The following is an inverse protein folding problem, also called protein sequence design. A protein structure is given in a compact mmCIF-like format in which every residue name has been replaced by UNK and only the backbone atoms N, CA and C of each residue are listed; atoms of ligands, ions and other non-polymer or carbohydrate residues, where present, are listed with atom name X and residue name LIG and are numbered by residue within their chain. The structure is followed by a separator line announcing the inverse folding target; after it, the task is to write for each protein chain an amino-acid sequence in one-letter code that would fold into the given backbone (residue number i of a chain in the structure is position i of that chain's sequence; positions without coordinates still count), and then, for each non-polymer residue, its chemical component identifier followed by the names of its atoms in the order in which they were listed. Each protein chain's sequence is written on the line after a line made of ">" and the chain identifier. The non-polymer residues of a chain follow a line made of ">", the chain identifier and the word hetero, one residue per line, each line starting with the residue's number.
data_IF_439256773822
#
_entry.id   IF_439256773822
#
_cell.length_a   1.000
_cell.length_b   1.000
_cell.length_c   1.000
_cell.angle_alpha   90.00
_cell.angle_beta   90.00
_cell.angle_gamma   90.00
#
_symmetry.space_group_name_H-M   'P 1'
#
loop_
_entity.id
_entity.type
_entity.pdbx_description
1 polymer ?
#
# COMPACT_ATOMS: atom_id res chain seq x y z
N UNK A 1 -15.05 -1.26 16.90
CA UNK A 1 -13.90 -2.65 15.96
C UNK A 1 -13.11 -2.20 16.79
N UNK A 2 -11.74 -2.56 17.66
CA UNK A 2 -10.77 -2.02 18.55
C UNK A 2 -9.67 -1.89 17.45
N UNK A 3 -8.97 -0.65 16.93
CA UNK A 3 -7.76 -0.99 16.25
C UNK A 3 -6.81 -0.77 17.31
N UNK A 4 -5.67 -1.17 17.15
CA UNK A 4 -4.10 -0.26 17.80
C UNK A 4 -3.85 0.94 17.41
N UNK A 5 -3.65 1.55 18.80
CA UNK A 5 -3.17 3.20 19.08
C UNK A 5 -1.86 2.64 18.88
N UNK A 6 -1.20 1.81 19.24
CA UNK A 6 0.45 1.63 19.92
C UNK A 6 0.92 0.69 18.97
N UNK A 7 1.85 1.19 18.45
CA UNK A 7 3.32 0.40 17.53
C UNK A 7 4.38 0.22 18.34
N UNK A 8 5.01 -1.16 18.25
CA UNK A 8 6.08 -1.46 18.47
C UNK A 8 7.17 -1.51 18.00
N UNK A 9 8.35 -1.06 17.42
CA UNK A 9 8.92 -0.99 16.36
C UNK A 9 10.51 -1.43 16.83
N UNK A 10 10.85 -2.84 16.38
CA UNK A 10 12.42 -3.25 16.20
C UNK A 10 13.18 -2.74 15.55
N UNK A 11 14.05 -1.90 16.17
CA UNK A 11 15.51 -1.01 15.46
C UNK A 11 16.74 -1.43 16.00
N UNK A 12 17.28 -3.13 16.35
CA UNK A 12 17.99 -2.89 17.20
C UNK A 12 19.26 -3.52 16.51
N UNK A 13 19.18 -3.66 15.13
CA UNK A 13 19.67 -4.43 14.02
C UNK A 13 21.22 -3.95 13.44
N UNK A 14 22.09 -4.47 13.36
CA UNK A 14 23.59 -4.14 13.01
C UNK A 14 23.61 -3.39 11.31
N UNK A 15 22.48 -4.00 10.77
CA UNK A 15 22.33 -3.85 9.12
C UNK A 15 23.46 -3.60 8.33
N UNK A 16 24.36 -5.00 8.39
CA UNK A 16 25.33 -5.03 7.90
C UNK A 16 25.59 -5.35 6.65
N UNK A 17 23.95 -5.85 5.92
CA UNK A 17 24.36 -5.42 4.32
C UNK A 17 24.27 -4.23 3.86
N UNK A 18 24.58 -3.07 4.47
CA UNK A 18 24.25 -1.75 3.88
C UNK A 18 25.40 -0.77 4.12
N UNK A 19 26.67 -1.84 4.83
CA UNK A 19 27.85 -0.94 5.29
C UNK A 19 28.62 -0.64 3.65
N UNK A 20 29.28 0.66 4.29
CA UNK A 20 29.99 1.37 5.37
C UNK A 20 28.68 2.27 6.08
N UNK A 21 27.72 2.56 5.38
CA UNK A 21 26.44 3.49 5.58
C UNK A 21 26.64 3.54 7.23
N UNK A 22 25.81 1.86 7.49
CA UNK A 22 26.13 1.28 9.01
C UNK A 22 26.84 1.35 9.68
N UNK A 23 27.98 1.50 9.46
CA UNK A 23 29.23 1.49 10.64
C UNK A 23 28.84 3.00 11.37
N UNK A 24 28.10 3.87 11.37
CA UNK A 24 28.11 5.26 11.94
C UNK A 24 26.66 5.34 12.28
N UNK A 25 26.04 4.97 10.92
CA UNK A 25 24.27 5.26 11.56
C UNK A 25 23.63 3.96 11.69
N UNK A 26 22.49 3.72 12.54
CA UNK A 26 21.77 2.61 12.70
C UNK A 26 20.54 2.41 11.17
N UNK A 27 20.64 0.77 10.90
CA UNK A 27 19.79 0.94 9.82
C UNK A 27 18.66 1.88 9.77
N UNK A 28 17.84 2.22 10.18
CA UNK A 28 16.96 2.73 10.67
C UNK A 28 16.71 4.30 10.14
N UNK A 29 17.89 4.68 10.64
CA UNK A 29 18.52 6.12 10.23
C UNK A 29 19.08 6.72 9.12
N UNK A 30 19.23 5.45 7.72
CA UNK A 30 19.59 5.64 6.80
C UNK A 30 19.05 6.56 5.87
N UNK A 31 19.07 7.64 5.08
CA UNK A 31 18.02 8.71 4.35
C UNK A 31 17.45 7.83 3.34
N UNK A 32 16.08 8.29 3.49
CA UNK A 32 15.64 7.98 2.46
C UNK A 32 14.79 9.43 1.61
N UNK A 33 15.48 9.99 1.27
CA UNK A 33 15.10 11.31 0.49
C UNK A 33 15.06 12.59 1.48
N UNK A 34 16.59 12.17 2.34
CA UNK A 34 16.75 13.13 3.48
C UNK A 34 16.46 13.28 4.59
N UNK A 35 15.46 12.10 4.49
CA UNK A 35 14.81 11.74 5.76
C UNK A 35 14.94 10.39 6.69
N UNK A 36 15.01 10.17 7.46
CA UNK A 36 15.38 8.87 8.20
C UNK A 36 14.13 7.66 7.66
N UNK A 37 14.78 6.39 7.40
CA UNK A 37 13.93 5.51 6.98
C UNK A 37 12.85 5.59 8.13
N UNK A 38 12.89 5.20 9.39
CA UNK A 38 11.83 5.29 10.95
C UNK A 38 10.90 6.08 10.36
N UNK A 39 11.33 7.37 9.83
CA UNK A 39 10.59 8.73 10.41
C UNK A 39 9.44 8.38 9.00
N UNK A 40 9.93 7.88 7.98
CA UNK A 40 8.92 7.65 7.01
C UNK A 40 7.38 6.63 7.60
N UNK A 41 8.69 5.13 8.35
CA UNK A 41 7.40 4.15 9.15
C UNK A 41 6.42 5.15 10.37
N UNK A 42 6.85 6.31 11.10
CA UNK A 42 6.34 6.42 12.27
C UNK A 42 5.00 7.49 11.63
N UNK A 43 5.41 8.58 10.97
CA UNK A 43 4.56 9.37 9.91
C UNK A 43 3.68 8.38 9.18
N UNK A 44 3.54 7.36 8.30
CA UNK A 44 2.83 6.58 7.84
C UNK A 44 1.90 5.69 8.63
N UNK A 45 2.58 5.10 10.29
CA UNK A 45 1.46 4.68 11.49
C UNK A 45 0.78 5.52 11.78
N UNK A 46 1.08 6.74 11.60
CA UNK A 46 0.35 8.49 12.53
C UNK A 46 -0.70 8.72 11.42
N UNK A 47 -0.45 8.16 10.29
CA UNK A 47 -1.41 8.63 9.58
C UNK A 47 -2.79 7.71 9.35
N UNK A 48 -2.75 6.30 9.82
CA UNK A 48 -3.29 5.58 10.40
C UNK A 48 -4.21 5.62 11.82
N UNK A 49 -3.23 6.92 12.69
CA UNK A 49 -4.49 6.96 13.76
C UNK A 49 -2.99 6.36 14.57
N UNK A 50 -1.88 6.17 14.81
CA UNK A 50 -1.25 5.37 15.75
C UNK A 50 -0.72 6.57 16.01
N UNK A 51 -0.94 6.83 17.62
CA UNK A 51 -0.19 7.97 18.05
C UNK A 51 0.82 7.18 19.09
N UNK A 52 0.85 6.32 19.78
CA UNK A 52 2.23 5.90 20.98
C UNK A 52 3.12 5.09 19.86
N UNK A 53 4.13 4.89 20.83
CA UNK A 53 5.24 3.90 19.72
C UNK A 53 5.92 3.23 20.90
N UNK A 54 7.08 2.31 21.05
CA UNK A 54 7.34 1.75 21.71
C UNK A 54 8.92 1.03 20.85
N UNK A 55 10.23 1.89 20.48
CA UNK A 55 11.20 2.22 19.85
C UNK A 55 12.03 0.70 20.71
N UNK A 56 12.15 -0.26 20.36
CA UNK A 56 13.21 -0.93 21.06
C UNK A 56 14.53 -1.04 19.99
N UNK A 57 15.43 -0.47 20.86
CA UNK A 57 16.88 0.11 20.36
C UNK A 57 17.85 -0.58 20.66
N UNK A 58 18.77 -0.60 20.03
CA UNK A 58 19.96 -1.43 19.90
C UNK A 58 21.12 -0.67 19.59
N UNK A 59 22.05 -1.45 18.67
CA UNK A 59 22.97 -0.67 17.90
C UNK A 59 22.66 0.80 18.02
N UNK A 60 23.87 1.84 18.34
CA UNK A 60 23.53 3.14 18.26
C UNK A 60 22.34 3.56 18.51
N UNK A 61 21.83 2.69 19.30
CA UNK A 61 20.37 3.23 19.62
C UNK A 61 20.22 4.75 20.28
N UNK A 62 21.08 5.18 21.11
CA UNK A 62 21.53 6.76 21.43
C UNK A 62 21.27 7.82 20.30
N UNK A 63 21.32 7.27 19.33
CA UNK A 63 21.11 8.23 17.86
C UNK A 63 19.92 8.78 17.43
N UNK A 64 19.10 7.11 17.73
CA UNK A 64 17.51 7.25 17.41
C UNK A 64 16.82 8.20 18.51
N UNK A 65 17.33 8.09 19.65
CA UNK A 65 16.80 8.51 20.87
C UNK A 65 16.80 10.20 20.62
N UNK A 66 18.35 10.39 20.45
CA UNK A 66 18.18 12.02 19.95
C UNK A 66 17.47 12.61 18.98
N UNK A 67 17.66 11.76 18.19
CA UNK A 67 16.40 12.19 16.49
C UNK A 67 14.98 12.43 17.29
N UNK A 68 14.60 11.40 17.80
CA UNK A 68 13.13 11.21 17.52
C UNK A 68 12.57 12.11 19.54
N UNK A 69 13.56 11.97 19.80
CA UNK A 69 13.37 12.48 21.51
C UNK A 69 12.04 11.88 22.27
N UNK A 70 10.97 12.38 22.91
CA UNK A 70 9.46 11.98 23.05
C UNK A 70 8.90 11.62 21.87
N UNK A 71 8.87 11.93 20.82
CA UNK A 71 8.06 12.40 19.56
C UNK A 71 7.43 13.28 19.49
N UNK A 72 7.47 14.28 20.28
CA UNK A 72 6.54 15.48 20.54
C UNK A 72 6.78 16.14 18.82
N UNK A 73 7.57 16.34 18.28
CA UNK A 73 8.26 17.08 17.22
C UNK A 73 7.75 16.77 16.20
N UNK A 74 7.27 14.99 16.13
CA UNK A 74 6.43 14.42 15.00
C UNK A 74 4.90 14.14 15.43
N UNK A 75 4.39 15.06 16.34
CA UNK A 75 3.08 14.99 17.21
C UNK A 75 2.57 13.37 17.44
N UNK A 76 3.50 13.00 18.08
CA UNK A 76 3.29 11.08 18.87
C UNK A 76 3.78 11.27 20.15
N UNK A 77 3.78 10.26 20.43
CA UNK A 77 4.57 9.48 21.33
C UNK A 77 5.22 8.53 21.72
N UNK A 78 6.51 8.54 22.33
CA UNK A 78 7.69 7.48 21.71
C UNK A 78 8.64 7.28 23.64
N UNK A 79 8.40 5.80 23.26
CA UNK A 79 8.82 5.05 24.43
C UNK A 79 10.11 4.30 23.76
N UNK A 80 11.52 3.98 24.94
CA UNK A 80 12.16 3.17 24.42
C UNK A 80 12.52 1.86 25.22
N UNK A 81 12.77 0.96 24.55
CA UNK A 81 13.20 -0.05 25.04
C UNK A 81 14.76 -0.57 24.62
N UNK A 82 15.54 0.07 25.49
CA UNK A 82 17.08 -0.02 25.23
C UNK A 82 17.69 -1.15 25.24
N UNK A 83 18.35 -1.78 24.81
CA UNK A 83 19.14 -3.19 25.29
C UNK A 83 20.12 -3.42 24.45
N UNK A 84 21.47 -3.85 24.52
CA UNK A 84 22.60 -4.14 23.91
C UNK A 84 22.41 -5.10 21.99
N UNK A 85 22.74 -4.96 21.63
CA UNK A 85 22.95 -4.89 19.90
C UNK A 85 22.79 -6.32 19.57
N UNK A 86 23.40 -7.13 20.36
CA UNK A 86 23.78 -8.78 20.28
C UNK A 86 22.15 -9.33 21.32
N UNK A 87 21.39 -8.77 21.22
CA UNK A 87 19.86 -9.19 21.71
C UNK A 87 19.45 -9.42 20.02
N UNK A 88 18.51 -10.31 20.12
CA UNK A 88 17.93 -10.74 18.86
C UNK A 88 16.53 -10.68 19.32
N UNK A 89 15.59 -10.32 17.99
CA UNK A 89 14.17 -9.63 18.14
C UNK A 89 13.23 -10.32 19.12
N UNK A 90 13.41 -11.57 19.32
CA UNK A 90 12.67 -12.54 20.12
C UNK A 90 12.99 -11.67 21.56
N UNK A 91 13.77 -11.55 22.33
CA UNK A 91 14.13 -11.21 23.40
C UNK A 91 14.18 -9.86 23.39
N UNK A 92 14.67 -8.76 22.43
CA UNK A 92 14.11 -7.30 22.67
C UNK A 92 12.45 -7.36 22.66
N UNK A 93 11.49 -7.94 21.91
CA UNK A 93 10.43 -7.60 21.86
C UNK A 93 9.77 -7.96 23.49
N UNK A 94 10.27 -9.48 24.79
CA UNK A 94 10.25 -9.58 25.66
C UNK A 94 10.44 -8.31 26.56
N UNK A 95 11.96 -7.92 26.73
CA UNK A 95 11.89 -6.66 27.36
C UNK A 95 11.54 -5.59 27.09
N UNK A 96 10.85 -5.32 26.23
CA UNK A 96 9.82 -4.31 26.10
C UNK A 96 8.46 -4.29 26.64
N UNK A 97 7.86 -6.03 26.90
CA UNK A 97 6.24 -6.11 27.09
C UNK A 97 5.96 -5.61 28.68
N UNK A 98 6.68 -4.47 29.38
CA UNK A 98 5.93 -3.97 30.34
C UNK A 98 5.23 -2.50 29.62
N UNK A 99 5.84 -2.40 28.60
CA UNK A 99 5.46 -1.12 27.79
C UNK A 99 4.78 -1.10 26.95
N UNK A 100 3.89 -2.54 26.86
CA UNK A 100 3.53 -2.59 25.64
C UNK A 100 1.85 -3.20 26.36
N UNK A 101 0.61 -1.89 25.39
CA UNK A 101 -0.42 -2.54 25.69
C UNK A 101 -0.64 -3.83 25.05
N UNK A 102 -2.06 -4.02 25.55
CA UNK A 102 -2.36 -5.66 25.19
C UNK A 102 -3.18 -6.33 23.96
N UNK A 103 -3.25 -5.16 22.94
CA UNK A 103 -2.98 -5.25 21.53
C UNK A 103 -2.38 -4.27 20.53
N UNK A 104 -1.12 -4.53 19.94
CA UNK A 104 -0.44 -3.01 19.86
C UNK A 104 0.00 -4.24 18.17
N UNK A 105 0.27 -2.91 16.84
CA UNK A 105 0.80 -2.97 15.58
C UNK A 105 2.55 -3.70 16.35
N UNK A 106 3.37 -4.79 15.49
CA UNK A 106 4.49 -4.91 15.78
C UNK A 106 5.18 -5.02 14.13
N UNK A 107 6.41 -3.99 14.27
CA UNK A 107 6.77 -3.93 13.51
C UNK A 107 8.52 -3.90 12.96
N UNK A 108 9.26 -4.53 11.66
CA UNK A 108 10.79 -4.60 11.91
C UNK A 108 10.85 -3.10 11.12
N UNK A 109 11.70 -2.27 11.66
CA UNK A 109 12.68 -1.50 11.01
C UNK A 109 12.80 -0.89 9.35
N UNK A 110 12.57 -1.69 8.79
CA UNK A 110 13.42 -1.63 7.43
C UNK A 110 12.73 -2.22 5.89
N UNK A 111 11.43 -2.25 6.58
CA UNK A 111 10.30 -2.61 5.10
C UNK A 111 9.16 -1.53 4.87
N UNK A 112 8.90 -0.66 3.94
CA UNK A 112 7.91 -0.17 4.35
C UNK A 112 6.57 -0.67 2.74
N UNK A 113 5.70 -0.93 3.59
CA UNK A 113 4.50 -1.63 2.98
C UNK A 113 3.03 -0.45 2.66
N UNK A 114 2.32 -0.58 1.78
CA UNK A 114 1.34 0.17 1.55
C UNK A 114 -0.07 -0.78 2.41
N UNK A 115 -0.37 -0.39 3.48
CA UNK A 115 -1.43 -0.93 3.81
C UNK A 115 -2.17 -0.01 4.75
N UNK A 116 -3.76 -0.98 5.14
CA UNK A 116 -4.87 -0.28 5.15
C UNK A 116 -5.49 -0.36 7.06
N UNK A 117 -4.79 -0.16 8.03
CA UNK A 117 -4.81 -0.48 9.40
C UNK A 117 -6.29 -1.04 9.89
N UNK A 118 -7.14 -0.27 9.46
CA UNK A 118 -9.26 -0.71 9.68
C UNK A 118 -8.88 -2.14 9.10
N UNK A 119 -8.47 -2.30 7.71
CA UNK A 119 -8.86 -3.59 6.87
C UNK A 119 -8.11 -4.38 7.68
N UNK A 120 -6.86 -4.19 8.15
CA UNK A 120 -6.15 -5.32 9.13
C UNK A 120 -6.73 -5.68 10.38
N UNK A 121 -6.98 -4.42 11.03
CA UNK A 121 -7.60 -4.71 12.41
C UNK A 121 -9.17 -5.54 12.50
N UNK A 122 -9.80 -5.51 11.33
CA UNK A 122 -10.93 -6.49 11.13
C UNK A 122 -10.74 -7.76 10.38
N UNK A 123 -9.50 -7.62 9.34
CA UNK A 123 -8.97 -9.21 9.50
C UNK A 123 -8.88 -9.73 10.95
N UNK A 124 -8.34 -9.20 11.35
CA UNK A 124 -7.23 -9.60 12.92
C UNK A 124 -8.57 -10.06 14.14
N UNK A 125 -9.40 -8.96 14.21
CA UNK A 125 -10.77 -9.13 15.15
C UNK A 125 -11.54 -10.62 14.07
N UNK A 126 -11.47 -10.60 13.29
CA UNK A 126 -12.40 -11.88 11.81
C UNK A 126 -11.91 -13.08 12.49
N UNK A 127 -10.25 -13.57 12.34
CA UNK A 127 -9.13 -14.39 13.01
C UNK A 127 -9.50 -14.71 14.07
N UNK A 128 -9.17 -13.63 14.78
CA UNK A 128 -9.23 -14.07 16.15
C UNK A 128 -8.05 -14.84 16.93
N UNK A 129 -6.81 -14.59 16.55
CA UNK A 129 -5.14 -15.20 16.36
C UNK A 129 -4.41 -14.46 17.53
N UNK A 130 -3.41 -14.78 17.86
CA UNK A 130 -2.75 -14.18 18.66
C UNK A 130 -1.68 -13.22 18.14
N UNK A 131 -1.31 -13.72 16.36
CA UNK A 131 -1.11 -12.47 15.71
C UNK A 131 -1.45 -12.55 14.38
N UNK A 132 -1.34 -11.53 13.51
CA UNK A 132 -1.89 -11.55 12.37
C UNK A 132 -1.01 -10.40 11.64
N UNK A 133 -0.28 -10.85 10.71
CA UNK A 133 0.23 -10.07 9.35
C UNK A 133 -0.10 -10.40 8.42
N UNK A 134 0.61 -9.14 7.52
CA UNK A 134 0.56 -8.96 5.77
C UNK A 134 1.90 -10.03 5.82
N UNK A 135 1.06 -10.22 4.24
CA UNK A 135 2.33 -11.20 3.95
C UNK A 135 2.16 -11.07 2.02
N UNK A 136 3.11 -11.49 1.48
CA UNK A 136 2.88 -11.24 -0.06
C UNK A 136 3.54 -13.09 -0.84
N UNK A 137 2.67 -12.90 -2.13
CA UNK A 137 3.40 -13.86 -2.69
C UNK A 137 4.95 -14.23 -3.14
N UNK A 138 5.16 -14.77 -2.73
CA UNK A 138 6.66 -15.01 -3.96
C UNK A 138 7.34 -16.45 -3.74
N UNK A 139 7.62 -16.82 -5.21
CA UNK A 139 7.94 -18.04 -5.37
C UNK A 139 8.96 -18.93 -4.58
N UNK A 140 9.73 -18.26 -4.07
CA UNK A 140 10.98 -18.48 -2.62
C UNK A 140 10.44 -18.36 -1.63
N UNK A 141 9.57 -18.10 -0.86
CA UNK A 141 8.95 -17.85 0.17
C UNK A 141 9.32 -19.19 1.29
N UNK A 142 8.43 -18.37 2.62
CA UNK A 142 8.61 -19.36 3.76
C UNK A 142 7.57 -19.23 4.34
N UNK A 143 6.62 -19.06 3.88
CA UNK A 143 5.20 -19.37 4.57
C UNK A 143 4.20 -20.61 3.33
N UNK A 144 3.49 -21.29 4.35
CA UNK A 144 2.24 -22.01 3.68
C UNK A 144 1.43 -21.44 3.75
N UNK A 145 0.04 -20.75 3.43
CA UNK A 145 -1.06 -19.68 3.51
C UNK A 145 -2.33 -21.57 3.67
N UNK A 146 -2.66 -21.40 4.55
CA UNK A 146 -4.01 -22.67 4.53
C UNK A 146 -5.24 -21.98 4.12
N UNK A 147 -6.18 -23.39 4.40
CA UNK A 147 -7.51 -22.72 4.72
C UNK A 147 -8.21 -21.42 5.54
N UNK A 148 -9.10 -20.45 5.19
CA UNK A 148 -9.21 -19.12 5.73
C UNK A 148 -8.18 -18.33 5.84
N UNK A 149 -6.86 -18.63 5.34
CA UNK A 149 -5.67 -17.38 5.66
C UNK A 149 -4.63 -17.82 7.26
N UNK A 150 -4.98 -19.12 7.29
CA UNK A 150 -4.19 -19.85 8.54
C UNK A 150 -2.89 -19.59 8.08
N UNK A 151 -1.74 -19.29 9.06
CA UNK A 151 -0.56 -19.94 8.96
C UNK A 151 -0.65 -21.39 9.02
N UNK A 152 0.04 -22.06 7.85
CA UNK A 152 -0.14 -23.65 8.52
C UNK A 152 1.36 -24.09 8.47
N UNK A 153 2.46 -23.63 7.74
CA UNK A 153 3.71 -23.83 7.98
C UNK A 153 4.38 -22.54 8.06
N UNK A 154 5.52 -22.29 8.69
CA UNK A 154 6.80 -21.21 8.66
C UNK A 154 7.95 -21.89 9.01
N UNK A 155 8.46 -21.95 7.65
CA UNK A 155 9.78 -22.25 7.66
C UNK A 155 11.33 -21.64 7.37
N UNK A 156 12.14 -21.19 8.54
CA UNK A 156 12.93 -20.38 8.77
C UNK A 156 13.97 -20.44 7.82
N UNK A 157 13.76 -21.89 7.27
CA UNK A 157 15.20 -22.23 6.44
C UNK A 157 15.28 -22.42 4.88
N UNK A 158 13.50 -21.76 4.53
CA UNK A 158 13.16 -21.95 3.15
C UNK A 158 13.64 -23.02 2.63
N UNK A 159 13.66 -24.37 3.40
CA UNK A 159 13.86 -25.68 2.56
C UNK A 159 12.52 -26.27 2.10
N UNK A 160 11.36 -25.97 2.47
CA UNK A 160 10.29 -26.55 2.15
C UNK A 160 9.66 -26.10 1.22
N UNK A 161 9.15 -27.04 0.45
CA UNK A 161 8.07 -27.06 -0.93
C UNK A 161 7.06 -26.18 -1.03
N UNK A 162 6.25 -25.71 -1.54
CA UNK A 162 5.17 -24.61 -1.29
C UNK A 162 4.89 -23.68 -0.69
N UNK A 163 5.87 -23.45 0.10
CA UNK A 163 5.93 -22.16 0.52
C UNK A 163 6.23 -20.67 -0.33
N UNK A 164 5.09 -20.95 -0.88
CA UNK A 164 4.71 -19.24 -1.63
C UNK A 164 4.18 -18.01 -1.46
N UNK A 165 4.45 -17.79 0.16
CA UNK A 165 4.84 -16.53 0.64
C UNK A 165 5.86 -15.74 1.91
N UNK A 166 5.87 -14.49 1.86
CA UNK A 166 6.66 -13.79 3.25
C UNK A 166 6.15 -13.16 3.49
N UNK A 167 6.26 -13.16 4.96
CA UNK A 167 5.75 -12.15 5.83
C UNK A 167 7.04 -10.69 5.54
N UNK A 168 5.60 -9.84 5.72
CA UNK A 168 6.06 -7.77 5.63
C UNK A 168 6.85 -7.38 6.54
N UNK A 169 6.67 -7.62 7.90
CA UNK A 169 6.77 -7.14 8.85
C UNK A 169 5.93 -6.13 9.46
N UNK A 170 4.48 -6.32 8.96
CA UNK A 170 3.64 -5.63 9.46
C UNK A 170 2.66 -6.34 10.50
N UNK A 171 2.08 -6.33 11.77
CA UNK A 171 1.79 -7.46 12.25
C UNK A 171 1.02 -6.78 13.55
N UNK A 172 -0.43 -7.12 13.69
CA UNK A 172 -1.58 -6.95 14.77
C UNK A 172 -1.00 -8.72 15.63
N UNK A 173 -0.89 -7.90 16.95
CA UNK A 173 -0.24 -8.84 18.13
C UNK A 173 -1.50 -8.70 19.09
N UNK A 174 -1.51 -9.79 19.96
CA UNK A 174 -1.87 -9.84 21.13
C UNK A 174 -0.42 -9.78 22.20
N UNK A 175 -0.98 -8.92 23.30
CA UNK A 175 0.12 -9.33 24.58
C UNK A 175 -0.21 -10.57 24.71
N UNK A 176 -0.73 -11.58 24.67
CA UNK A 176 -1.04 -12.75 25.38
C UNK A 176 0.15 -13.68 24.20
N UNK A 177 0.97 -13.23 23.18
CA UNK A 177 2.16 -14.04 22.42
C UNK A 177 3.25 -14.12 23.67
N UNK A 178 3.22 -13.29 24.25
CA UNK A 178 4.25 -13.35 25.83
C UNK A 178 4.72 -15.09 26.08
N UNK A 179 3.23 -15.77 26.28
CA UNK A 179 3.32 -16.99 26.65
C UNK A 179 4.39 -17.68 25.67
N UNK A 180 4.65 -17.55 24.71
CA UNK A 180 5.42 -18.15 23.75
C UNK A 180 6.81 -17.22 23.68
N UNK A 181 7.33 -16.33 24.08
CA UNK A 181 8.62 -15.92 24.28
C UNK A 181 9.08 -15.41 25.87
N UNK A 182 10.47 -16.62 25.58
CA UNK A 182 11.18 -16.74 26.86
C UNK A 182 12.15 -15.59 26.87
N UNK A 183 12.60 -15.16 28.17
CA UNK A 183 13.88 -14.77 28.44
C UNK A 183 15.26 -15.18 27.94
N UNK A 184 15.33 -16.05 27.09
CA UNK A 184 16.05 -16.47 26.32
C UNK A 184 16.78 -15.54 25.11
N UNK A 185 17.49 -15.54 24.74
CA UNK A 185 18.39 -14.62 23.14
C UNK A 185 17.93 -14.89 21.76
N UNK A 186 16.34 -15.27 21.54
CA UNK A 186 15.55 -16.02 20.46
C UNK A 186 14.72 -15.09 19.94
N UNK A 187 14.90 -15.33 18.60
CA UNK A 187 14.51 -14.92 17.54
C UNK A 187 13.20 -14.81 17.32
N UNK A 188 12.50 -13.46 16.71
CA UNK A 188 11.22 -13.07 16.71
C UNK A 188 10.34 -14.74 15.90
N UNK A 189 11.02 -15.00 14.86
CA UNK A 189 11.05 -16.41 13.95
C UNK A 189 10.88 -17.39 14.55
N UNK A 190 11.81 -17.61 15.59
CA UNK A 190 11.24 -19.35 16.41
C UNK A 190 10.03 -18.14 16.99
N UNK A 191 9.60 -17.85 17.53
CA UNK A 191 8.43 -17.18 18.17
C UNK A 191 6.98 -17.72 17.49
N UNK A 192 7.27 -17.04 16.00
CA UNK A 192 6.31 -16.77 15.01
C UNK A 192 5.92 -18.37 14.79
N UNK A 193 7.17 -19.60 14.58
CA UNK A 193 7.11 -20.62 14.59
C UNK A 193 6.34 -21.98 15.33
N UNK A 194 6.87 -21.10 16.88
CA UNK A 194 5.65 -21.72 18.02
C UNK A 194 4.31 -21.92 18.05
N UNK A 195 4.26 -20.36 17.30
CA UNK A 195 2.28 -19.89 17.57
C UNK A 195 1.80 -20.82 15.62
N UNK A 196 2.57 -21.03 14.95
CA UNK A 196 2.27 -21.41 13.88
C UNK A 196 1.89 -22.68 14.29
N UNK A 197 2.57 -23.43 14.86
CA UNK A 197 2.57 -24.70 15.84
C UNK A 197 0.98 -25.14 16.35
N UNK A 198 0.88 -23.98 17.05
CA UNK A 198 -0.18 -23.78 18.02
C UNK A 198 -1.61 -23.33 17.50
N UNK A 199 -1.45 -23.00 15.90
CA UNK A 199 -1.91 -22.38 15.08
C UNK A 199 -2.92 -21.19 15.42
N UNK A 200 -2.08 -20.34 16.04
CA UNK A 200 -2.34 -18.82 16.69
C UNK A 200 -1.81 -17.44 15.29
N UNK A 201 -1.78 -18.30 14.22
CA UNK A 201 -1.26 -17.05 13.19
C UNK A 201 -2.01 -17.12 12.22
N UNK A 202 -2.31 -16.15 11.52
CA UNK A 202 -2.72 -15.72 10.23
C UNK A 202 -2.55 -14.59 9.52
N UNK A 203 -1.77 -14.81 7.83
CA UNK A 203 -1.48 -13.89 6.94
C UNK A 203 -2.74 -12.97 6.44
N UNK A 204 -2.71 -11.67 5.97
CA UNK A 204 -3.25 -10.94 5.16
C UNK A 204 -2.70 -10.64 4.44
N UNK A 205 -2.90 -11.43 2.85
CA UNK A 205 -2.48 -11.31 1.31
C UNK A 205 -2.34 -9.33 0.87
N UNK A 206 -0.99 -9.20 0.78
CA UNK A 206 -1.29 -7.82 0.18
C UNK A 206 -0.73 -7.86 -1.25
N UNK A 207 -1.25 -7.46 -2.55
CA UNK A 207 -1.39 -7.39 -3.60
C UNK A 207 -0.29 -5.91 -4.28
N UNK A 208 0.01 -5.31 -3.56
CA UNK A 208 0.96 -3.72 -3.66
C UNK A 208 2.40 -4.56 -3.75
N UNK A 209 3.56 -4.21 -4.48
CA UNK A 209 4.52 -4.14 -4.35
C UNK A 209 4.95 -3.33 -2.43
N UNK A 210 5.82 -4.46 -2.24
CA UNK A 210 7.00 -3.88 -0.69
C UNK A 210 8.03 -2.84 -1.08
N UNK A 211 8.38 -2.15 -0.05
CA UNK A 211 9.86 -1.54 -0.48
C UNK A 211 10.67 -1.82 0.80
N UNK A 212 11.75 -1.86 0.86
CA UNK A 212 12.87 -1.89 2.48
C UNK A 212 13.88 -1.48 1.79
N UNK A 213 14.64 -0.87 3.05
CA UNK A 213 16.32 -0.26 2.91
C UNK A 213 16.75 -1.92 3.58
N UNK A 214 17.02 -2.67 2.88
CA UNK A 214 17.38 -4.08 3.64
C UNK A 214 19.02 -4.28 2.99
N UNK A 215 19.66 -3.65 1.76
CA UNK A 215 20.59 -3.68 1.00
C UNK A 215 20.42 -2.31 0.25
N UNK A 216 21.80 -2.23 -0.56
CA UNK A 216 21.76 -0.82 -1.40
C UNK A 216 20.40 -0.77 -2.76
N UNK A 217 20.51 -1.83 -3.53
CA UNK A 217 19.51 -1.84 -4.44
C UNK A 217 18.12 -1.81 -4.09
N UNK A 218 17.51 -2.05 -3.27
CA UNK A 218 16.31 -1.78 -2.17
C UNK A 218 15.89 -0.63 -2.13
N UNK A 219 17.15 0.02 -1.03
CA UNK A 219 17.03 1.17 -0.63
C UNK A 219 17.40 2.23 -1.76
N UNK A 220 17.76 1.76 -3.13
CA UNK A 220 17.50 2.94 -4.55
C UNK A 220 16.14 2.87 -4.72
N UNK A 221 15.70 1.48 -4.61
CA UNK A 221 14.32 1.64 -5.28
C UNK A 221 13.00 2.07 -3.71
N UNK A 222 13.63 2.07 -3.11
CA UNK A 222 12.52 2.22 -2.14
C UNK A 222 12.48 4.37 -2.21
N UNK A 223 13.54 4.48 -2.12
CA UNK A 223 13.95 6.03 -2.48
C UNK A 223 12.92 6.51 -3.63
N UNK A 224 13.37 6.15 -4.71
CA UNK A 224 12.67 6.42 -5.87
C UNK A 224 11.31 6.33 -5.83
N UNK A 225 10.46 5.03 -5.24
CA UNK A 225 9.37 4.88 -4.36
C UNK A 225 8.81 5.93 -3.76
N UNK A 226 9.34 6.32 -2.63
CA UNK A 226 8.81 7.07 -1.62
C UNK A 226 9.35 8.66 -2.19
N UNK A 227 9.75 8.93 -3.04
CA UNK A 227 9.20 10.36 -3.52
C UNK A 227 8.51 10.82 -3.98
N UNK A 228 7.65 11.74 -3.82
CA UNK A 228 6.58 12.15 -3.93
C UNK A 228 6.23 12.50 -5.34
N UNK A 229 5.35 12.31 -6.12
CA UNK A 229 4.49 12.21 -7.25
C UNK A 229 3.44 12.42 -7.36
N UNK A 230 3.32 14.00 -8.47
CA UNK A 230 1.96 13.97 -8.73
C UNK A 230 1.57 13.12 -9.69
N UNK A 231 1.09 12.21 -9.61
CA UNK A 231 0.31 11.22 -10.37
C UNK A 231 -1.05 10.84 -10.19
N UNK A 232 -2.17 11.19 -11.04
CA UNK A 232 -3.62 11.37 -10.60
C UNK A 232 -3.91 9.91 -11.46
N UNK A 233 -4.61 9.42 -10.90
CA UNK A 233 -5.38 7.58 -12.19
C UNK A 233 -6.83 8.66 -12.60
N UNK A 234 -6.74 8.08 -13.21
CA UNK A 234 -7.91 8.65 -14.11
C UNK A 234 -9.13 7.15 -15.26
N UNK A 235 -10.09 7.35 -15.05
CA UNK A 235 -10.97 6.51 -15.64
C UNK A 235 -11.27 7.17 -17.27
N UNK A 236 -11.20 6.25 -18.45
CA UNK A 236 -11.50 6.79 -20.01
C UNK A 236 -12.87 7.13 -20.36
N UNK A 237 -13.74 6.47 -19.79
CA UNK A 237 -14.80 6.43 -20.70
C UNK A 237 -16.28 7.19 -19.53
N UNK A 238 -16.59 7.97 -19.84
CA UNK A 238 -17.21 9.06 -18.61
C UNK A 238 -16.41 10.02 -18.01
N UNK A 239 -15.57 10.19 -18.16
CA UNK A 239 -14.63 11.10 -17.40
C UNK A 239 -13.33 11.89 -17.98
N UNK A 240 -12.75 10.84 -19.40
CA UNK A 240 -12.00 11.66 -20.54
C UNK A 240 -13.04 11.88 -21.50
N UNK A 241 -13.68 10.75 -21.76
CA UNK A 241 -14.59 11.09 -23.35
C UNK A 241 -16.09 10.38 -22.70
N UNK A 242 -17.31 10.88 -23.53
CA UNK A 242 -18.45 10.13 -23.52
C UNK A 242 -18.23 9.18 -23.33
N UNK A 243 -19.55 8.43 -22.61
CA UNK A 243 -19.93 6.94 -22.66
C UNK A 243 -20.03 6.56 -24.23
N UNK A 244 -20.31 5.12 -24.79
CA UNK A 244 -20.76 4.41 -25.56
C UNK A 244 -22.52 4.53 -25.05
N UNK A 245 -23.52 4.11 -25.72
CA UNK A 245 -24.52 3.96 -25.47
C UNK A 245 -24.80 2.84 -25.07
N UNK A 246 -25.63 2.48 -24.01
CA UNK A 246 -26.10 1.06 -22.86
C UNK A 246 -25.70 -0.09 -24.23
N UNK A 247 -24.80 -1.03 -23.74
CA UNK A 247 -24.71 -2.12 -24.53
C UNK A 247 -23.71 -1.97 -25.72
N UNK A 248 -23.55 -0.75 -26.11
CA UNK A 248 -22.30 -0.76 -26.88
C UNK A 248 -21.02 -0.30 -26.81
N UNK A 249 -19.88 -0.13 -27.58
CA UNK A 249 -18.52 0.40 -27.56
C UNK A 249 -17.84 1.14 -28.23
N UNK A 250 -17.06 2.10 -27.97
CA UNK A 250 -16.16 2.79 -28.74
C UNK A 250 -15.57 1.94 -29.38
N UNK A 251 -15.84 1.48 -30.90
CA UNK A 251 -14.89 1.22 -31.63
C UNK A 251 -14.08 1.58 -32.81
N UNK A 252 -14.15 3.07 -32.91
CA UNK A 252 -13.53 4.18 -33.44
C UNK A 252 -12.90 5.38 -33.07
N UNK A 253 -12.53 5.72 -33.60
CA UNK A 253 -11.58 6.76 -33.40
C UNK A 253 -12.87 8.09 -33.69
N UNK A 254 -13.42 8.13 -34.41
CA UNK A 254 -14.42 9.08 -34.68
C UNK A 254 -15.68 9.19 -33.90
N UNK A 255 -15.75 7.53 -32.78
CA UNK A 255 -17.20 7.94 -32.19
C UNK A 255 -16.65 8.72 -30.94
N UNK A 256 -14.91 8.94 -30.52
CA UNK A 256 -14.45 9.02 -29.83
C UNK A 256 -14.87 10.57 -29.22
N UNK A 257 -15.64 11.35 -28.26
CA UNK A 257 -15.92 12.53 -28.08
C UNK A 257 -15.05 13.21 -26.48
N UNK A 258 -14.45 14.06 -26.93
CA UNK A 258 -13.70 14.25 -25.23
C UNK A 258 -15.22 15.18 -24.76
N UNK A 259 -14.78 15.18 -23.14
CA UNK A 259 -15.96 15.70 -22.15
C UNK A 259 -14.87 17.24 -21.81
N UNK A 260 -15.00 18.33 -22.84
CA UNK A 260 -14.21 19.32 -22.83
C UNK A 260 -13.33 19.91 -21.66
N UNK A 261 -14.51 19.95 -20.62
CA UNK A 261 -14.36 20.44 -19.44
C UNK A 261 -13.46 19.62 -18.67
N UNK A 262 -13.48 18.71 -18.80
CA UNK A 262 -12.79 17.81 -17.92
C UNK A 262 -11.30 17.54 -18.58
N UNK A 263 -11.09 17.90 -20.26
CA UNK A 263 -9.91 18.46 -20.74
C UNK A 263 -9.09 19.49 -20.15
N UNK A 264 -10.04 20.50 -20.08
CA UNK A 264 -9.55 21.93 -19.64
C UNK A 264 -9.18 21.25 -18.02
N UNK A 265 -9.50 20.44 -16.93
CA UNK A 265 -9.52 20.21 -15.57
C UNK A 265 -7.85 19.34 -16.12
N UNK A 266 -7.76 18.68 -16.61
CA UNK A 266 -7.00 17.95 -16.86
C UNK A 266 -5.32 18.55 -17.40
N UNK A 267 -5.50 19.36 -18.34
CA UNK A 267 -4.49 20.71 -18.58
C UNK A 267 -4.28 21.58 -17.63
N UNK A 268 -5.28 21.85 -16.80
CA UNK A 268 -4.78 22.83 -15.54
C UNK A 268 -3.55 22.24 -14.73
N UNK A 269 -3.96 20.59 -14.24
CA UNK A 269 -3.63 19.97 -13.43
C UNK A 269 -2.38 19.69 -13.96
N UNK A 270 -1.71 19.58 -15.42
CA UNK A 270 -0.68 19.52 -16.17
C UNK A 270 0.28 20.81 -16.09
N UNK A 271 -0.28 21.93 -16.15
CA UNK A 271 0.08 23.00 -15.99
C UNK A 271 0.79 22.90 -14.38
N UNK A 272 0.06 22.34 -13.84
CA UNK A 272 0.22 22.51 -12.00
C UNK A 272 1.21 21.19 -11.58
N UNK A 273 2.08 20.26 -12.79
CA UNK A 273 2.89 19.22 -12.72
C UNK A 273 2.47 17.84 -12.61
N UNK A 274 0.93 17.87 -13.28
CA UNK A 274 0.34 16.53 -12.61
C UNK A 274 0.60 15.79 -13.89
N UNK A 275 0.66 14.34 -13.91
CA UNK A 275 0.53 13.52 -14.94
C UNK A 275 -0.36 12.51 -14.74
N UNK A 276 -1.02 12.00 -15.70
CA UNK A 276 -2.03 10.98 -15.63
C UNK A 276 -1.61 9.75 -16.04
N UNK A 277 -2.23 8.60 -15.25
CA UNK A 277 -2.25 7.25 -15.63
C UNK A 277 -3.92 6.56 -15.84
N UNK A 278 -4.11 6.14 -17.06
CA UNK A 278 -5.24 5.96 -17.27
C UNK A 278 -5.75 4.56 -17.30
N UNK A 279 -6.67 4.26 -16.39
CA UNK A 279 -7.35 2.82 -15.66
C UNK A 279 -8.68 2.61 -16.11
N UNK A 280 -9.20 1.71 -17.33
CA UNK A 280 -10.10 1.60 -18.08
C UNK A 280 -10.72 0.10 -17.90
N UNK A 281 -11.87 -0.20 -18.22
CA UNK A 281 -12.40 -1.70 -18.46
C UNK A 281 -13.03 -1.63 -20.02
N UNK A 282 -12.67 -2.25 -20.67
CA UNK A 282 -12.93 -2.27 -22.16
C UNK A 282 -13.30 -3.82 -22.28
N UNK A 283 -14.28 -3.85 -21.95
CA UNK A 283 -15.61 -5.46 -21.91
C UNK A 283 -16.17 -5.69 -22.98
N UNK A 284 -15.64 -4.88 -24.55
CA UNK A 284 -15.57 -5.10 -25.73
C UNK A 284 -14.91 -5.82 -26.32
N UNK A 285 -13.99 -5.86 -25.92
CA UNK A 285 -12.74 -6.82 -26.28
C UNK A 285 -12.72 -8.18 -25.98
N UNK A 286 -13.06 -8.98 -24.66
CA UNK A 286 -13.93 -10.02 -23.93
C UNK A 286 -15.14 -10.93 -24.71
N UNK A 287 -16.04 -9.36 -25.10
CA UNK A 287 -16.91 -9.66 -25.56
C UNK A 287 -16.99 -9.80 -27.63
N UNK A 288 -16.07 -10.00 -27.90
CA UNK A 288 -15.39 -10.25 -29.26
C UNK A 288 -16.21 -8.76 -29.88
N UNK A 289 -16.79 -7.54 -29.78
CA UNK A 289 -17.13 -6.62 -30.20
C UNK A 289 -16.47 -5.78 -31.06
N UNK A 290 -15.30 -5.71 -30.42
CA UNK A 290 -14.38 -4.53 -30.57
C UNK A 290 -12.59 -5.35 -30.37
N UNK A 291 -12.16 -5.23 -31.56
CA UNK A 291 -10.75 -6.29 -31.54
C UNK A 291 -9.54 -4.83 -30.77
N UNK A 292 -8.62 -6.16 -29.88
CA UNK A 292 -7.93 -5.08 -29.04
C UNK A 292 -6.70 -4.48 -29.90
N UNK A 293 -6.84 -4.58 -31.16
CA UNK A 293 -5.74 -3.76 -31.62
C UNK A 293 -6.73 -2.60 -31.99
N UNK A 294 -7.82 -2.47 -32.29
CA UNK A 294 -8.91 -1.29 -32.69
C UNK A 294 -8.84 -0.50 -31.53
N UNK A 295 -9.05 -1.17 -30.06
CA UNK A 295 -8.73 -0.09 -28.45
C UNK A 295 -7.52 0.11 -28.84
N UNK A 296 -6.55 -0.38 -28.85
CA UNK A 296 -5.06 0.02 -28.47
C UNK A 296 -4.99 0.99 -29.61
N UNK A 297 -5.44 1.56 -31.05
CA UNK A 297 -5.28 2.29 -31.58
C UNK A 297 -6.11 3.36 -31.41
N UNK A 298 -7.07 3.36 -30.48
CA UNK A 298 -8.06 4.55 -30.35
C UNK A 298 -7.12 5.45 -29.40
N UNK A 299 -6.57 4.33 -28.40
CA UNK A 299 -6.53 4.61 -27.27
C UNK A 299 -5.02 5.85 -27.62
N UNK A 300 -3.85 5.03 -28.38
CA UNK A 300 -2.56 5.79 -29.01
C UNK A 300 -3.01 6.92 -29.44
N UNK A 301 -4.49 7.46 -30.17
CA UNK A 301 -4.69 8.67 -30.73
C UNK A 301 -5.05 9.52 -29.27
N UNK A 302 -5.86 8.97 -28.95
CA UNK A 302 -6.39 9.68 -27.52
C UNK A 302 -5.07 10.40 -26.79
N UNK A 303 -4.08 9.51 -26.71
CA UNK A 303 -2.96 9.81 -25.72
C UNK A 303 -2.54 11.02 -26.72
N UNK A 304 -1.97 10.86 -28.22
CA UNK A 304 -1.54 11.90 -28.87
C UNK A 304 -2.11 13.30 -29.40
N UNK A 305 -3.70 13.16 -28.87
CA UNK A 305 -4.18 14.12 -28.99
C UNK A 305 -4.38 15.23 -27.18
N UNK A 306 -4.27 14.44 -25.94
CA UNK A 306 -4.10 15.03 -24.85
C UNK A 306 -2.96 15.29 -24.50
N UNK A 307 -1.90 15.02 -25.43
CA UNK A 307 -0.52 15.64 -25.00
C UNK A 307 -0.62 16.80 -25.95
N UNK A 308 -0.95 16.51 -27.29
CA UNK A 308 -0.95 18.03 -27.76
C UNK A 308 -1.82 19.07 -27.82
N UNK A 309 -2.60 18.74 -26.30
CA UNK A 309 -3.12 20.12 -25.65
C UNK A 309 -1.84 19.97 -24.14
N UNK A 310 -0.78 19.43 -24.36
CA UNK A 310 -0.11 19.70 -22.97
C UNK A 310 -0.30 18.88 -21.99
N UNK A 311 -1.20 18.15 -22.17
CA UNK A 311 -1.61 16.84 -20.80
C UNK A 311 -0.62 15.58 -21.01
N UNK A 312 0.10 15.05 -19.82
CA UNK A 312 0.81 14.44 -19.65
C UNK A 312 0.56 13.07 -19.16
N UNK A 313 -0.22 12.37 -20.45
CA UNK A 313 -0.58 10.81 -20.06
C UNK A 313 0.90 9.75 -19.62
N UNK A 314 1.40 9.04 -18.60
CA UNK A 314 2.36 8.23 -18.57
C UNK A 314 1.40 7.01 -19.08
N UNK A 315 0.86 6.29 -18.83
CA UNK A 315 0.43 5.13 -19.57
C UNK A 315 -1.18 4.63 -19.39
N UNK A 316 -1.83 4.20 -20.75
CA UNK A 316 -3.51 3.93 -20.46
C UNK A 316 -3.19 1.67 -20.46
N UNK A 317 -4.06 1.60 -18.84
CA UNK A 317 -4.04 0.17 -18.49
C UNK A 317 -5.33 0.19 -18.92
N UNK A 318 -6.02 -1.53 -19.45
CA UNK A 318 -7.07 -1.57 -20.32
C UNK A 318 -7.21 -2.76 -19.24
N UNK A 319 -8.48 -3.35 -19.14
CA UNK A 319 -9.18 -4.88 -18.82
C UNK A 319 -9.73 -4.96 -19.68
N UNK A 320 -9.10 -6.28 -20.50
CA UNK A 320 -10.30 -6.49 -21.98
C UNK A 320 -11.38 -7.51 -21.65
N UNK A 321 -11.19 -8.12 -20.28
CA UNK A 321 -11.94 -9.24 -19.68
C UNK A 321 -13.42 -9.01 -19.49
N UNK A 322 -14.40 -9.94 -19.90
CA UNK A 322 -15.60 -9.89 -19.47
C UNK A 322 -15.80 -10.03 -17.95
N UNK A 323 -17.29 -9.43 -17.66
CA UNK A 323 -17.41 -9.80 -16.05
C UNK A 323 -17.69 -11.38 -15.41
N UNK A 324 -17.58 -12.49 -16.35
CA UNK A 324 -17.84 -13.86 -15.85
C UNK A 324 -16.39 -14.38 -15.75
N UNK A 325 -15.20 -13.34 -16.36
CA UNK A 325 -14.27 -14.02 -16.50
C UNK A 325 -13.19 -13.79 -14.96
N UNK A 326 -13.76 -13.38 -14.03
CA UNK A 326 -13.16 -13.64 -12.42
C UNK A 326 -12.18 -12.49 -12.55
N UNK A 327 -11.47 -12.19 -13.48
CA UNK A 327 -10.00 -11.44 -13.35
C UNK A 327 -9.81 -10.17 -12.59
N UNK A 328 -8.57 -10.23 -12.25
CA UNK A 328 -8.00 -9.62 -11.07
C UNK A 328 -7.89 -7.67 -11.24
N UNK A 329 -7.70 -7.63 -12.59
CA UNK A 329 -7.53 -6.56 -13.31
C UNK A 329 -8.74 -5.53 -13.69
N UNK A 330 -10.12 -6.13 -13.70
CA UNK A 330 -11.47 -5.43 -13.63
C UNK A 330 -11.73 -4.85 -12.68
N UNK A 331 -12.17 -3.05 -12.74
CA UNK A 331 -12.63 -2.56 -11.73
C UNK A 331 -14.04 -3.44 -11.53
N UNK A 332 -14.23 -3.24 -10.29
CA UNK A 332 -14.19 -2.88 -8.96
C UNK A 332 -12.30 -3.60 -8.26
N UNK A 333 -12.10 -5.11 -9.04
CA UNK A 333 -11.23 -5.13 -8.69
C UNK A 333 -10.14 -4.42 -8.57
N UNK A 334 -8.94 -4.16 -7.98
CA UNK A 334 -7.81 -3.63 -8.13
C UNK A 334 -6.18 -3.46 -8.53
N UNK A 335 -6.57 -4.54 -9.45
CA UNK A 335 -5.11 -5.44 -10.24
C UNK A 335 -4.50 -4.49 -11.13
N UNK A 336 -5.11 -3.25 -12.06
CA UNK A 336 -4.52 -2.63 -12.93
C UNK A 336 -3.88 -1.58 -12.01
N UNK A 337 -4.38 -1.30 -10.91
CA UNK A 337 -3.94 -0.46 -9.90
C UNK A 337 -2.31 -0.63 -9.35
N UNK A 338 -2.28 -1.71 -8.83
CA UNK A 338 -0.76 -2.60 -8.29
C UNK A 338 -0.05 -2.77 -9.64
N UNK A 339 -0.74 -3.08 -11.20
CA UNK A 339 0.25 -2.59 -12.28
C UNK A 339 0.82 -1.54 -12.33
N UNK A 340 -0.15 -0.32 -12.38
CA UNK A 340 0.87 1.08 -12.51
C UNK A 340 1.65 1.24 -11.53
N UNK A 341 1.72 0.79 -10.10
CA UNK A 341 2.75 1.31 -9.06
C UNK A 341 4.04 0.01 -8.95
N UNK A 342 3.53 -0.91 -9.53
CA UNK A 342 4.74 -1.46 -9.84
C UNK A 342 5.70 -1.04 -10.63
N UNK A 343 5.41 -0.53 -12.13
CA UNK A 343 5.74 0.13 -13.16
C UNK A 343 6.20 1.45 -12.78
N UNK A 344 5.16 2.44 -12.57
CA UNK A 344 5.89 3.58 -11.92
C UNK A 344 6.16 4.00 -10.12
N UNK A 345 6.28 3.26 -9.83
CA UNK A 345 7.16 3.09 -8.35
C UNK A 345 6.16 4.37 -7.79
N UNK A 346 4.77 4.80 -7.70
CA UNK A 346 4.31 5.83 -6.80
C UNK A 346 3.36 5.22 -5.52
N UNK A 347 3.39 5.96 -4.79
CA UNK A 347 2.33 5.65 -3.32
C UNK A 347 0.42 5.68 -3.98
N UNK A 348 0.15 4.51 -4.38
CA UNK A 348 -1.32 4.55 -3.94
C UNK A 348 -2.27 5.41 -3.31
N UNK A 349 -1.80 5.34 -1.62
CA UNK A 349 -2.15 6.15 -0.12
C UNK A 349 -1.82 8.14 -0.38
N UNK A 350 -1.18 7.90 -1.49
CA UNK A 350 -0.96 9.41 -2.11
C UNK A 350 -1.56 10.07 -3.26
N UNK A 351 -2.46 9.44 -3.63
CA UNK A 351 -2.87 9.09 -5.05
C UNK A 351 -4.34 8.96 -5.27
N UNK A 352 -5.15 10.00 -5.75
CA UNK A 352 -6.64 9.50 -6.27
C UNK A 352 -6.85 9.41 -7.29
N UNK A 353 -7.91 8.35 -7.56
CA UNK A 353 -8.42 7.87 -8.75
C UNK A 353 -9.79 9.28 -8.98
N UNK A 354 -9.89 8.99 -10.74
CA UNK A 354 -10.88 10.03 -10.46
C UNK A 354 -11.90 8.73 -11.54
N UNK A 355 -13.11 9.08 -11.27
CA UNK A 355 -13.86 7.82 -11.85
C UNK A 355 -15.44 8.64 -11.99
N UNK A 356 -16.45 8.26 -12.77
CA UNK A 356 -17.69 8.64 -13.13
C UNK A 356 -18.56 7.05 -12.55
N UNK A 357 -18.19 6.47 -12.27
CA UNK A 357 -18.80 4.91 -12.13
C UNK A 357 -18.86 4.44 -10.59
N UNK A 358 -19.47 4.11 -9.46
CA UNK A 358 -19.63 3.63 -8.57
C UNK A 358 -18.48 2.37 -8.11
N UNK A 359 -18.20 1.88 -8.73
CA UNK A 359 -17.21 0.55 -9.29
C UNK A 359 -15.92 1.63 -9.34
N UNK A 360 -15.45 2.87 -9.67
CA UNK A 360 -14.22 3.54 -9.52
C UNK A 360 -14.01 3.72 -7.73
N UNK A 361 -14.56 4.16 -7.67
CA UNK A 361 -14.82 4.64 -6.21
C UNK A 361 -14.88 2.97 -5.06
N UNK A 362 -15.19 2.00 -5.32
CA UNK A 362 -14.70 0.66 -4.93
C UNK A 362 -13.67 0.18 -5.25
N UNK A 363 -12.89 0.62 -6.52
CA UNK A 363 -11.55 0.05 -6.76
C UNK A 363 -10.36 0.98 -6.17
N UNK A 364 -10.23 2.60 -5.87
CA UNK A 364 -10.19 2.87 -5.79
C UNK A 364 -9.90 2.60 -3.54
N UNK A 365 -10.71 2.19 -3.40
CA UNK A 365 -10.87 1.68 -1.95
C UNK A 365 -9.98 0.27 -1.92
N UNK A 366 -10.39 -0.25 -2.95
CA UNK A 366 -9.87 -1.74 -2.77
C UNK A 366 -8.06 -1.70 -2.77
N UNK A 367 -7.77 -0.45 -3.72
CA UNK A 367 -6.67 -0.57 -3.88
C UNK A 367 -5.48 0.36 -2.36
N UNK A 368 -6.67 0.98 -1.72
CA UNK A 368 -5.97 1.87 -0.84
C UNK A 368 -5.91 3.35 -1.23
N UNK A 369 -6.26 3.75 -2.40
CA UNK A 369 -6.24 5.27 -2.43
C UNK A 369 -7.49 5.87 -2.24
N UNK A 370 -7.59 7.02 -2.26
CA UNK A 370 -8.47 7.76 -2.41
C UNK A 370 -9.41 7.86 -3.58
N UNK A 371 -10.77 8.47 -3.87
CA UNK A 371 -11.36 8.95 -5.41
C UNK A 371 -11.79 9.71 -5.03
N UNK A 372 -11.69 10.70 -6.24
CA UNK A 372 -13.04 11.58 -6.77
C UNK A 372 -14.38 11.29 -7.50
N UNK A 373 -15.05 11.24 -7.46
CA UNK A 373 -16.64 11.06 -8.49
C UNK A 373 -16.82 12.14 -9.65
N UNK A 374 -17.22 12.32 -10.52
CA UNK A 374 -17.57 12.82 -11.27
C UNK A 374 -19.04 12.05 -11.49
N UNK A 375 -19.96 13.50 -11.13
CA UNK A 375 -21.45 12.74 -11.28
C UNK A 375 -22.49 13.36 -9.88
N UNK A 376 -23.80 12.90 -9.66
CA UNK A 376 -24.03 12.94 -9.25
C UNK A 376 -24.68 12.03 -7.52
N UNK A 377 -24.26 12.47 -6.43
CA UNK A 377 -24.41 11.60 -5.35
C UNK A 377 -25.53 10.65 -5.15
N UNK A 378 -26.71 10.72 -6.12
CA UNK A 378 -27.46 9.61 -6.08
C UNK A 378 -27.44 8.58 -6.42
N UNK A 379 -25.85 8.47 -7.43
CA UNK A 379 -25.68 7.06 -8.34
C UNK A 379 -24.66 6.20 -7.19
N UNK A 380 -24.04 7.07 -6.00
CA UNK A 380 -23.18 6.76 -4.90
C UNK A 380 -24.14 5.57 -3.52
N UNK A 381 -25.36 5.79 -3.81
CA UNK A 381 -26.21 5.18 -2.50
C UNK A 381 -25.88 4.00 -2.13
N UNK A 382 -25.44 3.18 -3.22
CA UNK A 382 -24.67 1.62 -2.83
C UNK A 382 -23.76 1.06 -2.17
N UNK A 383 -22.76 2.02 -2.43
CA UNK A 383 -21.30 1.97 -1.78
C UNK A 383 -21.07 2.18 -0.34
N UNK A 384 -20.07 1.59 0.46
CA UNK A 384 -20.10 1.32 1.55
C UNK A 384 -19.14 2.38 1.92
N UNK A 385 -19.66 3.05 3.25
CA UNK A 385 -19.49 4.25 3.83
C UNK A 385 -17.35 4.17 3.78
N UNK A 386 -16.93 3.20 3.80
CA UNK A 386 -15.60 3.14 3.86
C UNK A 386 -15.09 3.72 1.89
N UNK A 387 -15.80 3.47 1.30
CA UNK A 387 -15.59 3.24 -0.16
C UNK A 387 -16.24 5.07 -1.13
N UNK A 388 -16.75 5.41 0.04
CA UNK A 388 -17.29 6.99 -0.39
C UNK A 388 -15.69 8.15 -0.83
N UNK A 389 -16.14 8.63 -2.04
CA UNK A 389 -14.59 9.18 -1.90
C UNK A 389 -15.16 10.74 -1.82
N UNK A 390 -13.53 10.68 -1.63
CA UNK A 390 -13.11 12.53 -0.99
C UNK A 390 -14.21 13.26 -1.07
N UNK A 391 -14.35 13.31 -2.46
CA UNK A 391 -15.08 14.69 -3.48
C UNK A 391 -16.10 14.06 -4.27
N UNK A 392 -16.95 14.86 -4.55
CA UNK A 392 -18.26 14.68 -5.71
C UNK A 392 -18.08 15.77 -6.60
N UNK A 393 -17.85 15.90 -7.96
CA UNK A 393 -18.32 17.43 -8.33
C UNK A 393 -18.36 16.66 -9.57
N UNK A 394 -19.57 17.87 -10.37
CA UNK A 394 -19.94 17.46 -11.94
C UNK A 394 -18.77 17.57 -12.92
N UNK A 395 -17.68 18.21 -12.82
CA UNK A 395 -16.54 17.77 -13.31
C UNK A 395 -15.35 18.26 -13.26
N UNK A 396 -14.25 18.32 -13.47
CA UNK A 396 -12.83 17.97 -13.37
C UNK A 396 -12.50 19.25 -12.84
N UNK A 397 -12.55 20.19 -13.59
CA UNK A 397 -12.46 21.86 -13.46
C UNK A 397 -13.65 22.50 -12.10
N UNK A 398 -14.65 22.11 -11.32
CA UNK A 398 -15.11 22.44 -10.38
C UNK A 398 -13.79 21.37 -9.28
N UNK A 399 -12.87 19.73 -9.69
CA UNK A 399 -12.43 19.37 -8.13
C UNK A 399 -11.09 20.13 -8.02
N UNK A 400 -10.63 20.94 -9.18
CA UNK A 400 -9.43 21.50 -9.16
C UNK A 400 -8.98 21.97 -7.89
N UNK A 401 -9.88 23.02 -7.22
CA UNK A 401 -9.31 23.34 -5.93
C UNK A 401 -9.29 22.41 -4.67
N UNK A 402 -9.62 20.87 -5.01
CA UNK A 402 -9.09 19.98 -3.90
C UNK A 402 -8.09 19.04 -4.67
N UNK A 403 -7.61 18.89 -5.98
CA UNK A 403 -6.72 18.27 -6.75
C UNK A 403 -5.57 19.06 -6.77
N UNK A 404 -5.46 20.26 -6.76
CA UNK A 404 -4.08 20.85 -6.66
C UNK A 404 -3.37 20.94 -5.20
N UNK A 405 -4.42 20.47 -4.41
CA UNK A 405 -3.64 20.24 -2.86
C UNK A 405 -2.99 18.68 -2.27
N UNK A 406 -3.33 18.21 -3.73
CA UNK A 406 -2.22 17.08 -3.35
C UNK A 406 -1.32 16.36 -3.63
#
# INVERSE_FOLDING_TARGET
>A
MNIPDQAAILCGGLGSRLRPVTDKTPKPMVPVNKVPFLEHLICQLKEHGISKFVLMTGYLGDQIQEYFGDGSKLGVQIQYSQGPAEWETGRRLHRAKDLLEDMFMLLYSDNFVQFDLKKLAKFYADKKKLLCFIVQEKSNGNIRLGKDSVVELYDKTRSAKNTDFVELGYMIASKEIFKFITDDNSSFSEVIAQLVLEHQVAGMVAWDAYHSISDPDRWKLTEKYLTPKKILLIDRDGVINHKAPKGEYIDSWDQLSFIRENIQGMKSLSNSGFSFIIISNQAGIGRKMVSEKTVMSINEKMKSALEREGIKILEIYVCPHHWEDNCFCRKPNPGLFFQATKEWLFRLDKTIFIGDDPRDCQAAYNAGCGSIYLGDKSDLKNISADEQPCGIFNNLEAALPVLEKI
#
